data_IF_078054503814
#
_entry.id   IF_078054503814
#
_cell.length_a   1.000
_cell.length_b   1.000
_cell.length_c   1.000
_cell.angle_alpha   90.00
_cell.angle_beta   90.00
_cell.angle_gamma   90.00
#
_symmetry.space_group_name_H-M   'P 1'
#
loop_
_entity.id
_entity.type
_entity.pdbx_description
1 polymer ?
#
# COMPACT_ATOMS: atom_id res chain seq x y z
N UNK A 1 6.92 6.80 24.58
CA UNK A 1 6.57 7.14 23.15
C UNK A 1 6.51 6.21 22.05
N UNK A 2 6.99 4.96 22.70
CA UNK A 2 7.39 3.76 21.86
C UNK A 2 6.07 2.58 22.04
N UNK A 3 5.18 3.07 22.62
CA UNK A 3 3.75 2.00 22.72
C UNK A 3 2.54 2.55 21.88
N UNK A 4 2.11 3.41 21.11
CA UNK A 4 1.21 4.17 20.16
C UNK A 4 1.16 3.42 19.04
N UNK A 5 2.81 3.14 18.44
CA UNK A 5 3.42 2.46 17.03
C UNK A 5 2.55 1.00 16.97
N UNK A 6 2.37 0.42 17.53
CA UNK A 6 1.94 -1.04 17.53
C UNK A 6 0.67 -1.43 17.90
N UNK A 7 0.23 -0.10 18.65
CA UNK A 7 -1.39 -0.53 18.59
C UNK A 7 -2.37 -0.14 17.73
N UNK A 8 -1.92 0.72 16.82
CA UNK A 8 -2.79 0.73 15.48
C UNK A 8 -2.90 -0.10 14.02
N UNK A 9 -1.62 -0.93 14.80
CA UNK A 9 -1.70 -2.49 13.68
C UNK A 9 -2.76 -3.28 14.28
N UNK A 10 -3.46 -3.13 15.44
CA UNK A 10 -4.49 -4.08 15.97
C UNK A 10 -5.80 -3.91 15.54
N UNK A 11 -6.18 -2.85 15.54
CA UNK A 11 -7.79 -2.01 15.90
C UNK A 11 -8.80 -2.22 14.35
N UNK A 12 -7.93 -3.02 12.89
CA UNK A 12 -8.46 -3.26 11.94
C UNK A 12 -8.44 -4.54 11.50
N UNK A 13 -8.54 -5.63 11.79
CA UNK A 13 -8.69 -6.83 11.22
C UNK A 13 -10.11 -7.93 11.96
N UNK A 14 -11.49 -7.34 11.71
CA UNK A 14 -12.72 -8.02 12.09
C UNK A 14 -13.20 -8.51 10.58
N UNK A 15 -12.73 -9.35 9.79
CA UNK A 15 -13.77 -9.89 8.64
C UNK A 15 -13.01 -11.19 8.62
N UNK A 16 -14.03 -12.55 9.10
CA UNK A 16 -14.66 -13.79 8.31
C UNK A 16 -15.90 -14.09 9.55
N UNK A 17 -17.05 -13.78 9.68
CA UNK A 17 -17.80 -14.43 10.29
C UNK A 17 -19.16 -13.89 9.65
N UNK A 18 -19.31 -13.45 8.48
CA UNK A 18 -20.01 -13.27 7.78
C UNK A 18 -20.35 -14.26 6.73
N UNK A 19 -21.48 -14.55 6.15
CA UNK A 19 -21.74 -16.23 5.40
C UNK A 19 -21.26 -16.18 3.55
N UNK A 20 -20.66 -15.18 3.85
CA UNK A 20 -20.04 -15.00 2.13
C UNK A 20 -18.74 -15.22 2.21
N UNK A 21 -18.11 -16.39 2.90
CA UNK A 21 -16.98 -17.22 3.12
C UNK A 21 -17.04 -17.86 1.51
N UNK A 22 -16.32 -17.83 0.38
CA UNK A 22 -16.25 -18.50 -0.15
C UNK A 22 -15.63 -20.45 -0.33
N UNK A 23 -15.99 -21.24 -1.03
CA UNK A 23 -15.49 -22.49 -0.54
C UNK A 23 -14.21 -22.60 -0.64
N UNK A 24 -13.77 -21.78 -1.54
CA UNK A 24 -12.03 -21.65 -1.72
C UNK A 24 -11.55 -21.05 -0.10
N UNK A 25 -12.00 -20.30 0.71
CA UNK A 25 -11.23 -19.91 1.50
C UNK A 25 -10.66 -20.87 2.79
N UNK A 26 -9.35 -20.62 3.30
CA UNK A 26 -8.93 -22.08 4.18
C UNK A 26 -9.90 -21.99 5.59
N UNK A 27 -9.55 -20.80 5.86
CA UNK A 27 -11.01 -20.87 7.00
C UNK A 27 -12.38 -21.38 6.82
N UNK A 28 -12.73 -21.55 5.84
CA UNK A 28 -14.28 -22.05 5.73
C UNK A 28 -14.44 -23.63 6.62
N UNK A 29 -13.07 -24.16 6.60
CA UNK A 29 -13.09 -25.71 7.13
C UNK A 29 -12.98 -25.51 8.82
N UNK A 30 -13.27 -26.18 9.69
CA UNK A 30 -13.42 -25.68 10.82
C UNK A 30 -12.02 -26.38 11.33
N UNK A 31 -11.43 -27.45 10.74
CA UNK A 31 -9.78 -27.69 11.22
C UNK A 31 -8.79 -26.44 10.96
N UNK A 32 -8.57 -25.77 9.96
CA UNK A 32 -7.88 -24.56 10.39
C UNK A 32 -8.55 -23.79 11.03
N UNK A 33 -9.56 -23.04 11.62
CA UNK A 33 -9.84 -22.37 12.37
C UNK A 33 -9.66 -22.66 14.03
N UNK A 34 -9.67 -23.81 14.37
CA UNK A 34 -8.79 -24.47 15.38
C UNK A 34 -7.49 -23.92 15.70
N UNK A 35 -6.85 -24.62 14.49
CA UNK A 35 -5.46 -23.83 14.34
C UNK A 35 -5.45 -22.22 14.55
N UNK A 36 -5.91 -21.96 13.30
CA UNK A 36 -5.60 -20.24 13.25
C UNK A 36 -6.41 -19.38 14.66
N UNK A 37 -7.02 -20.27 15.56
CA UNK A 37 -7.31 -19.23 16.66
C UNK A 37 -6.42 -18.33 17.55
N UNK A 38 -5.35 -18.79 17.75
CA UNK A 38 -4.46 -17.48 18.55
C UNK A 38 -3.41 -17.15 17.56
N UNK A 39 -3.62 -17.20 16.00
CA UNK A 39 -3.39 -16.02 15.14
C UNK A 39 -3.82 -14.80 15.08
N UNK A 40 -3.45 -13.74 15.20
CA UNK A 40 -3.62 -12.71 14.29
C UNK A 40 -4.45 -12.78 13.28
N UNK A 41 -5.74 -12.16 12.65
CA UNK A 41 -6.30 -12.18 11.87
C UNK A 41 -6.02 -11.32 10.90
N UNK A 42 -5.44 -11.95 9.38
CA UNK A 42 -4.74 -11.05 8.38
C UNK A 42 -5.06 -11.71 7.30
N UNK A 43 -6.26 -11.61 6.77
CA UNK A 43 -6.96 -11.46 5.92
C UNK A 43 -6.92 -10.13 4.87
N UNK A 44 -6.20 -9.50 4.35
CA UNK A 44 -6.32 -8.63 3.37
C UNK A 44 -6.76 -9.24 2.15
N UNK A 45 -8.15 -8.96 2.28
CA UNK A 45 -8.94 -9.05 0.58
C UNK A 45 -8.28 -8.69 -0.43
N UNK A 46 -7.32 -7.70 -0.18
CA UNK A 46 -6.27 -6.90 -1.52
C UNK A 46 -5.24 -6.32 -0.66
N UNK A 47 -4.19 -5.69 -1.85
CA UNK A 47 -3.31 -5.35 -1.39
C UNK A 47 -3.30 -3.98 -0.96
N UNK A 48 -2.66 -3.10 -0.41
CA UNK A 48 -2.10 -1.94 0.25
C UNK A 48 -1.27 -1.57 -0.40
N UNK A 49 -0.77 -0.40 -1.54
CA UNK A 49 -0.03 0.27 -1.71
C UNK A 49 0.51 1.20 -0.95
N UNK A 50 1.87 1.26 -0.56
CA UNK A 50 2.46 2.42 0.12
C UNK A 50 3.59 2.84 -0.50
N UNK A 51 3.50 4.21 -0.54
CA UNK A 51 4.55 5.03 -1.11
C UNK A 51 5.91 4.76 -0.78
N UNK A 52 7.19 4.71 -1.33
CA UNK A 52 8.83 4.16 -0.87
C UNK A 52 8.87 5.75 -0.14
N UNK A 53 9.29 6.70 -0.85
CA UNK A 53 9.12 8.34 -0.16
C UNK A 53 7.83 8.64 1.01
N UNK A 54 7.28 9.01 0.87
CA UNK A 54 6.51 9.50 1.38
C UNK A 54 5.43 8.62 2.75
N UNK A 55 6.17 7.65 2.63
CA UNK A 55 5.37 6.75 3.47
C UNK A 55 4.01 6.36 3.85
N UNK A 56 3.28 7.07 2.71
CA UNK A 56 1.55 7.20 2.41
C UNK A 56 1.12 6.07 1.57
N UNK A 57 0.38 5.85 1.74
CA UNK A 57 -0.97 4.97 1.33
C UNK A 57 -1.37 5.83 -0.42
N UNK A 58 -1.01 4.63 -1.08
CA UNK A 58 -1.41 4.96 -2.31
C UNK A 58 -3.06 4.65 -3.12
N UNK A 59 -4.04 5.72 -2.82
CA UNK A 59 -5.35 5.27 -3.04
C UNK A 59 -5.86 5.72 -4.70
N UNK A 60 -7.00 6.34 -4.04
CA UNK A 60 -8.22 6.47 -5.00
C UNK A 60 -7.51 8.18 -5.28
N UNK A 61 -7.31 9.11 -3.99
CA UNK A 61 -6.70 10.44 -3.65
C UNK A 61 -5.48 10.36 -3.75
N UNK A 62 -4.64 9.84 -3.84
CA UNK A 62 -3.21 9.42 -3.58
C UNK A 62 -3.27 9.14 -4.65
N UNK A 63 -3.03 8.72 -6.16
CA UNK A 63 -2.41 7.41 -6.90
C UNK A 63 -0.94 7.38 -7.31
N UNK A 64 -0.94 6.28 -7.76
CA UNK A 64 0.33 5.71 -8.40
C UNK A 64 0.57 5.96 -9.64
N UNK A 65 1.90 6.82 -9.52
CA UNK A 65 2.47 7.39 -10.59
C UNK A 65 3.86 6.61 -10.77
N UNK A 66 4.13 6.47 -12.30
CA UNK A 66 5.08 5.54 -12.97
C UNK A 66 6.69 6.45 -13.57
N UNK A 67 7.64 6.44 -12.60
CA UNK A 67 8.88 7.30 -13.45
C UNK A 67 9.10 6.37 -14.87
N UNK A 68 10.27 6.94 -15.63
CA UNK A 68 10.36 6.34 -17.18
C UNK A 68 11.15 5.01 -17.12
N UNK A 69 12.16 5.25 -15.71
CA UNK A 69 12.42 3.85 -14.93
C UNK A 69 11.54 2.84 -14.43
N UNK A 70 10.77 2.85 -14.62
CA UNK A 70 10.35 1.52 -14.67
C UNK A 70 9.23 1.65 -12.41
N UNK A 71 9.66 2.98 -11.91
CA UNK A 71 9.61 2.22 -10.27
C UNK A 71 8.45 3.41 -10.39
N UNK A 72 7.42 2.95 -9.14
CA UNK A 72 6.14 3.72 -9.11
C UNK A 72 6.42 4.57 -7.17
N UNK A 73 5.75 6.21 -7.38
CA UNK A 73 5.59 6.54 -6.29
C UNK A 73 4.23 7.44 -6.33
N UNK A 74 3.87 7.75 -5.01
CA UNK A 74 2.62 8.85 -4.82
C UNK A 74 2.79 9.91 -5.76
N UNK A 75 1.67 10.41 -6.22
CA UNK A 75 1.43 11.67 -6.38
C UNK A 75 1.73 12.45 -5.54
N UNK A 76 1.25 12.89 -4.56
CA UNK A 76 2.05 13.85 -3.47
C UNK A 76 3.31 14.02 -3.42
N UNK A 77 3.94 12.47 -2.97
CA UNK A 77 5.00 12.81 -2.79
C UNK A 77 6.63 13.38 -4.27
N UNK A 78 6.39 12.89 -5.24
CA UNK A 78 5.92 13.84 -6.09
C UNK A 78 6.35 14.76 -6.83
N UNK A 79 4.65 15.53 -6.34
CA UNK A 79 4.48 16.27 -6.52
C UNK A 79 5.18 17.44 -5.85
N UNK A 80 5.61 16.99 -4.59
CA UNK A 80 6.08 17.63 -3.32
C UNK A 80 7.85 17.80 -3.57
N UNK A 81 8.22 17.10 -4.46
CA UNK A 81 9.34 16.65 -4.80
C UNK A 81 9.85 17.78 -5.93
N UNK A 82 8.84 17.82 -6.84
CA UNK A 82 8.79 18.60 -8.37
C UNK A 82 8.64 20.15 -7.68
N UNK A 83 7.86 20.46 -7.17
CA UNK A 83 7.72 21.95 -5.80
C UNK A 83 9.38 22.44 -5.49
N UNK A 84 9.78 21.66 -4.96
CA UNK A 84 10.92 21.89 -4.21
C UNK A 84 12.50 21.77 -5.61
N UNK A 85 12.31 21.41 -6.66
CA UNK A 85 13.31 21.30 -7.15
C UNK A 85 12.64 21.37 -8.76
N UNK A 86 12.41 22.76 -8.38
CA UNK A 86 11.91 23.09 -9.67
C UNK A 86 11.88 22.57 -11.29
N UNK A 87 10.75 21.63 -10.65
CA UNK A 87 9.75 20.40 -12.07
C UNK A 87 10.45 19.19 -11.96
N UNK A 88 11.70 18.92 -11.23
CA UNK A 88 12.78 17.79 -11.34
C UNK A 88 12.12 16.72 -10.04
N UNK A 89 11.86 15.76 -10.74
CA UNK A 89 11.96 14.44 -9.63
C UNK A 89 12.93 13.60 -10.13
N UNK A 90 13.45 13.19 -8.66
CA UNK A 90 15.08 12.43 -8.43
C UNK A 90 14.08 10.76 -8.09
N UNK A 91 14.58 9.70 -8.57
CA UNK A 91 14.67 8.57 -8.38
C UNK A 91 15.50 7.97 -7.22
N UNK A 92 15.05 8.35 -5.94
CA UNK A 92 15.77 7.75 -4.75
C UNK A 92 16.19 5.96 -4.52
N UNK A 93 15.78 5.73 -5.95
CA UNK A 93 16.51 3.71 -6.04
C UNK A 93 17.64 4.08 -7.07
N UNK A 94 17.46 5.00 -7.91
CA UNK A 94 18.32 4.25 -9.06
C UNK A 94 19.11 6.19 -9.56
N UNK A 95 18.97 7.16 -8.95
CA UNK A 95 19.40 8.44 -8.78
C UNK A 95 18.84 9.17 -10.59
N UNK A 96 18.39 8.44 -11.52
CA UNK A 96 17.50 8.77 -12.31
C UNK A 96 16.42 10.32 -12.38
N UNK A 97 17.02 11.54 -13.36
CA UNK A 97 16.71 13.08 -12.89
C UNK A 97 15.34 12.90 -13.56
N UNK A 98 14.19 13.41 -14.20
CA UNK A 98 12.97 13.50 -14.79
C UNK A 98 12.44 14.25 -14.85
N UNK A 99 11.67 15.33 -15.02
CA UNK A 99 10.72 16.31 -15.57
C UNK A 99 9.11 15.36 -15.05
N UNK A 100 8.22 16.64 -14.00
CA UNK A 100 7.20 15.76 -13.56
C UNK A 100 5.96 15.68 -14.96
N UNK A 101 6.28 16.25 -15.98
CA UNK A 101 5.66 15.35 -16.91
C UNK A 101 6.08 14.45 -17.66
N UNK A 102 7.02 13.40 -17.36
CA UNK A 102 7.15 12.68 -17.52
C UNK A 102 6.78 11.30 -17.11
N UNK A 103 6.14 11.74 -15.92
CA UNK A 103 5.76 10.80 -15.35
C UNK A 103 4.14 10.35 -15.26
N UNK A 104 3.85 8.86 -15.88
CA UNK A 104 2.27 8.40 -16.20
C UNK A 104 1.24 7.67 -15.09
N UNK A 105 -0.04 7.70 -14.63
CA UNK A 105 -0.45 7.29 -13.72
C UNK A 105 -0.19 5.99 -13.75
N UNK A 106 -0.34 4.55 -13.18
CA UNK A 106 -0.46 4.03 -12.90
C UNK A 106 -1.70 3.00 -12.55
N UNK A 107 -2.08 2.02 -13.40
CA UNK A 107 -3.50 1.42 -12.85
C UNK A 107 -3.45 -0.12 -12.43
N UNK A 108 -3.84 -0.05 -11.48
CA UNK A 108 -3.33 -1.67 -10.46
C UNK A 108 -5.25 -2.01 -10.37
N UNK A 109 -5.40 -3.53 -11.12
CA UNK A 109 -6.29 -4.18 -10.73
C UNK A 109 -6.71 -5.28 -9.40
#
# INVERSE_FOLDING_TARGET
MSVYMFLLFLDTLRFCYEDDCTKEDPLSQEGFRKLAQPLPYSKQHHSKLVCYISKELMDTENPPLVLPNGYVYSTKALEDMAKQNHGKITCPRTGLVCDYTDVVKAFIS
#
